data_IF_151278227387
#
_entry.id   IF_151278227387
#
_cell.length_a   1.000
_cell.length_b   1.000
_cell.length_c   1.000
_cell.angle_alpha   90.00
_cell.angle_beta   90.00
_cell.angle_gamma   90.00
#
_symmetry.space_group_name_H-M   'P 1'
#
loop_
_entity.id
_entity.type
_entity.pdbx_description
1 polymer ?
#
# COMPACT_ATOMS: atom_id res chain seq x y z
N UNK A 1 14.03 -6.75 11.03
CA UNK A 1 13.85 -7.50 9.48
C UNK A 1 12.40 -7.38 9.10
N UNK A 2 11.47 -6.49 8.26
CA UNK A 2 9.99 -7.16 9.19
C UNK A 2 9.56 -7.18 7.40
N UNK A 3 8.91 -8.49 7.54
CA UNK A 3 7.89 -8.69 6.85
C UNK A 3 7.27 -8.56 5.42
N UNK A 4 8.11 -8.60 4.83
CA UNK A 4 8.02 -8.38 3.30
C UNK A 4 7.42 -9.94 2.65
N UNK A 5 8.31 -10.58 3.10
CA UNK A 5 7.64 -12.06 3.34
C UNK A 5 5.92 -12.49 3.49
N UNK A 6 5.47 -11.43 4.12
CA UNK A 6 3.78 -11.85 4.73
C UNK A 6 3.18 -11.13 3.80
N UNK A 7 3.62 -10.46 2.86
CA UNK A 7 2.47 -9.86 2.35
C UNK A 7 2.40 -10.14 0.68
N UNK A 8 3.84 -11.38 0.66
CA UNK A 8 3.70 -12.27 -0.72
C UNK A 8 2.76 -13.04 -0.60
N UNK A 9 2.25 -13.52 0.62
CA UNK A 9 0.87 -14.60 0.82
C UNK A 9 -0.17 -14.37 1.02
N UNK A 10 -0.68 -12.72 0.93
CA UNK A 10 -1.87 -11.89 0.91
C UNK A 10 -2.41 -11.81 -0.33
N UNK A 11 -3.36 -13.13 -0.61
CA UNK A 11 -4.32 -12.54 -1.98
C UNK A 11 -5.04 -11.64 -2.47
N UNK A 12 -4.69 -10.67 -2.99
CA UNK A 12 -4.85 -9.35 -3.22
C UNK A 12 -4.67 -8.15 -2.45
N UNK A 13 -4.40 -7.07 -2.38
CA UNK A 13 -4.09 -5.59 -2.25
C UNK A 13 -4.74 -4.68 -2.58
N UNK A 14 -5.28 -3.86 -1.72
CA UNK A 14 -6.16 -2.86 -2.31
C UNK A 14 -5.58 -1.41 -1.74
N UNK A 15 -5.65 -0.96 -2.66
CA UNK A 15 -5.14 0.68 -2.34
C UNK A 15 -6.84 1.44 -2.08
N UNK A 16 -6.77 1.78 -0.61
CA UNK A 16 -7.59 2.49 -0.31
C UNK A 16 -7.71 4.30 0.00
N UNK A 17 -6.67 4.97 0.34
CA UNK A 17 -6.28 6.17 0.65
C UNK A 17 -4.96 6.69 0.55
N UNK A 18 -4.91 7.80 -0.06
CA UNK A 18 -3.37 8.59 -0.23
C UNK A 18 -3.08 9.47 0.76
N UNK A 19 -1.87 9.79 1.49
CA UNK A 19 -1.80 11.15 2.18
C UNK A 19 -0.40 11.44 2.41
N UNK A 20 -0.18 12.78 2.24
CA UNK A 20 0.81 13.38 3.03
C UNK A 20 1.38 13.74 4.24
N UNK A 21 2.68 12.98 4.19
CA UNK A 21 2.85 13.35 5.79
C UNK A 21 4.28 13.82 5.84
N UNK A 22 4.68 14.85 6.82
CA UNK A 22 5.85 15.49 7.35
C UNK A 22 6.47 13.93 7.87
N UNK A 23 8.07 13.73 7.28
CA UNK A 23 8.77 12.47 8.04
C UNK A 23 9.72 14.24 9.07
N UNK A 24 10.40 12.46 9.32
CA UNK A 24 11.45 13.13 10.68
C UNK A 24 12.31 14.41 10.23
N UNK A 25 12.83 14.32 8.73
CA UNK A 25 13.67 14.77 7.95
C UNK A 25 12.90 16.25 7.47
N UNK A 26 11.64 16.07 8.11
CA UNK A 26 10.60 17.65 7.82
C UNK A 26 10.35 17.63 6.76
N UNK A 27 10.51 16.78 5.70
CA UNK A 27 10.00 16.68 4.17
C UNK A 27 8.82 15.96 4.20
N UNK A 28 7.56 16.77 3.68
CA UNK A 28 6.63 16.10 2.80
C UNK A 28 7.17 14.72 2.37
N UNK A 29 6.19 13.43 2.65
CA UNK A 29 6.44 12.38 1.87
C UNK A 29 4.98 11.99 1.34
N UNK A 30 4.77 10.99 0.42
CA UNK A 30 3.59 10.05 -0.31
C UNK A 30 3.72 8.87 0.67
N UNK A 31 2.46 8.28 1.10
CA UNK A 31 2.00 7.08 2.08
C UNK A 31 0.59 7.12 1.39
N UNK A 32 0.31 5.64 1.13
CA UNK A 32 -0.66 4.61 0.58
C UNK A 32 -1.20 3.67 1.31
N UNK A 33 -2.92 4.27 1.99
CA UNK A 33 -3.08 3.16 2.89
C UNK A 33 -3.67 1.84 2.05
N UNK A 34 -3.19 0.66 1.90
CA UNK A 34 -3.52 -0.67 1.64
C UNK A 34 -4.13 -0.98 2.47
N UNK A 35 -5.34 -2.13 2.05
CA UNK A 35 -5.85 -3.16 2.71
C UNK A 35 -5.47 -4.42 2.06
N UNK A 36 -5.15 -5.17 3.16
CA UNK A 36 -4.87 -7.11 2.30
C UNK A 36 -5.96 -7.85 2.42
N UNK A 37 -6.47 -7.89 1.47
CA UNK A 37 -8.03 -8.84 1.28
C UNK A 37 -7.60 -10.13 1.68
N UNK A 38 -8.08 -10.55 2.91
CA UNK A 38 -7.52 -11.58 3.23
C UNK A 38 -8.40 -13.05 1.89
N UNK A 39 -7.75 -14.22 2.00
CA UNK A 39 -8.17 -15.25 1.96
C UNK A 39 -8.90 -15.69 2.88
N UNK A 40 -10.59 -16.28 3.08
CA UNK A 40 -11.69 -16.84 3.64
C UNK A 40 -11.11 -16.48 5.52
N UNK A 41 -11.44 -16.00 5.76
CA UNK A 41 -12.20 -16.03 7.26
C UNK A 41 -10.68 -15.13 8.20
N UNK A 42 -9.85 -14.49 7.61
CA UNK A 42 -8.87 -13.63 8.62
C UNK A 42 -9.53 -12.13 8.76
N UNK A 43 -9.54 -11.41 9.58
CA UNK A 43 -9.58 -9.89 9.58
C UNK A 43 -8.76 -9.28 8.64
N UNK A 44 -9.95 -8.46 7.62
CA UNK A 44 -8.79 -7.41 6.55
C UNK A 44 -7.78 -6.39 7.43
N UNK A 45 -7.09 -6.04 7.12
CA UNK A 45 -6.14 -5.53 7.93
C UNK A 45 -5.38 -4.21 6.94
N UNK A 46 -5.81 -2.84 7.34
CA UNK A 46 -5.46 -1.85 6.85
C UNK A 46 -3.95 -1.33 7.15
N UNK A 47 -3.00 -0.85 6.61
CA UNK A 47 -1.53 -0.22 6.50
C UNK A 47 -1.04 0.89 5.89
N UNK A 48 -0.61 1.81 6.21
CA UNK A 48 0.09 2.80 5.79
C UNK A 48 1.09 2.15 5.22
N UNK A 49 1.41 2.51 3.70
CA UNK A 49 2.92 2.06 3.35
C UNK A 49 3.45 3.43 2.60
N UNK A 50 4.83 3.20 2.77
CA UNK A 50 5.44 4.84 2.01
C UNK A 50 5.29 4.23 0.67
N UNK A 51 5.28 5.55 -0.14
CA UNK A 51 5.55 5.22 -1.67
C UNK A 51 6.42 4.47 -2.40
N UNK A 52 7.31 4.36 -2.27
CA UNK A 52 8.56 3.24 -2.15
C UNK A 52 8.27 1.84 -2.10
N UNK A 53 7.50 1.46 -0.79
CA UNK A 53 6.54 0.03 -0.39
C UNK A 53 5.71 0.08 -1.24
N UNK A 54 4.92 0.82 -1.90
CA UNK A 54 3.71 0.88 -2.66
C UNK A 54 3.87 0.85 -4.17
N UNK A 55 5.33 1.12 -4.92
CA UNK A 55 5.48 1.43 -5.92
C UNK A 55 6.02 -0.12 -6.14
N UNK A 56 6.45 -1.04 -5.22
CA UNK A 56 7.84 -2.20 -5.48
C UNK A 56 6.22 -3.21 -5.80
N UNK A 57 5.02 -3.16 -4.82
CA UNK A 57 4.05 -3.85 -4.76
C UNK A 57 3.37 -4.03 -5.76
N UNK A 58 2.76 -3.01 -6.41
CA UNK A 58 2.35 -1.91 -7.62
C UNK A 58 3.39 -2.70 -9.09
N UNK A 59 4.44 -2.70 -8.99
CA UNK A 59 5.30 -2.51 -9.92
C UNK A 59 5.48 -4.99 -10.11
N UNK A 60 4.95 -5.58 -8.52
CA UNK A 60 4.59 -6.58 -8.62
C UNK A 60 3.53 -6.93 -8.92
N UNK A 61 2.62 -6.34 -9.61
CA UNK A 61 1.25 -6.23 -9.68
C UNK A 61 0.25 -7.44 -8.80
N UNK A 62 0.50 -6.57 -7.40
CA UNK A 62 -0.06 -7.04 -6.34
C UNK A 62 -1.10 -6.15 -5.97
N UNK A 63 -1.42 -4.91 -6.06
CA UNK A 63 -2.10 -3.51 -5.61
C UNK A 63 -2.81 -3.99 -6.96
N UNK A 64 -4.35 -3.87 -6.20
CA UNK A 64 -5.49 -3.38 -7.37
C UNK A 64 -6.14 -1.70 -7.02
N UNK A 65 -6.13 -1.21 -7.55
CA UNK A 65 -6.40 0.52 -7.48
C UNK A 65 -7.31 0.57 -7.60
N UNK A 66 -8.54 1.24 -6.59
CA UNK A 66 -9.93 1.77 -6.79
C UNK A 66 -9.67 3.47 -6.70
N UNK A 67 -8.65 3.91 -6.62
CA UNK A 67 -7.91 5.06 -7.25
C UNK A 67 -7.21 5.00 -8.10
N UNK A 68 -8.01 5.01 -9.78
CA UNK A 68 -7.72 5.06 -10.90
C UNK A 68 -6.78 5.79 -11.39
N UNK A 69 -5.65 5.31 -12.25
CA UNK A 69 -4.30 5.70 -12.53
C UNK A 69 -3.97 7.25 -13.07
N UNK A 70 -4.41 8.05 -12.23
CA UNK A 70 -5.01 9.38 -12.14
C UNK A 70 -4.63 10.52 -11.22
N UNK A 71 -3.02 11.13 -11.49
CA UNK A 71 -2.87 12.70 -11.80
C UNK A 71 -1.53 12.54 -12.32
N UNK A 72 -1.93 12.86 -13.37
CA UNK A 72 -0.36 12.98 -14.38
C UNK A 72 -1.06 14.85 -14.27
N UNK A 73 -0.20 15.83 -13.33
CA UNK A 73 -0.34 17.00 -13.44
C UNK A 73 1.14 17.21 -13.87
#
# INVERSE_FOLDING_TARGET
>A
MPTLLQVATAGHIIERARRRVRNRAGRYVLEHEVEYAEQQGQPTARRWLSHEEFEELDDAGKIEGDLGAGDGV
#
